data_IF_811642148760
#
_entry.id   IF_811642148760
#
_cell.length_a   1.000
_cell.length_b   1.000
_cell.length_c   1.000
_cell.angle_alpha   90.00
_cell.angle_beta   90.00
_cell.angle_gamma   90.00
#
_symmetry.space_group_name_H-M   'P 1'
#
loop_
_entity.id
_entity.type
_entity.pdbx_description
1 polymer ?
#
# COMPACT_ATOMS: atom_id res chain seq x y z
N UNK A 1 -9.76 0.36 -4.43
CA UNK A 1 -8.98 0.85 -5.54
C UNK A 1 -7.61 0.25 -5.83
N UNK A 2 -7.36 -0.07 -7.01
CA UNK A 2 -6.01 -0.99 -6.98
C UNK A 2 -4.82 0.14 -7.35
N UNK A 3 -3.57 -0.39 -7.03
CA UNK A 3 -2.25 -0.02 -7.22
C UNK A 3 -1.71 -0.73 -7.62
N UNK A 4 -0.61 -0.17 -8.18
CA UNK A 4 0.88 -1.01 -8.50
C UNK A 4 2.02 -0.45 -7.54
N UNK A 5 2.12 -1.82 -6.65
CA UNK A 5 3.36 -1.86 -5.81
C UNK A 5 4.93 -2.29 -6.80
N UNK A 6 5.73 -1.25 -6.41
CA UNK A 6 7.19 -0.82 -7.16
C UNK A 6 8.15 -0.92 -5.63
N UNK A 7 9.48 -1.41 -6.17
CA UNK A 7 10.75 -1.77 -5.16
C UNK A 7 10.05 -1.71 -3.71
N UNK A 8 9.40 -2.86 -3.68
CA UNK A 8 8.84 -3.26 -2.46
C UNK A 8 10.76 -3.77 -1.40
N UNK A 9 10.45 -3.43 0.02
CA UNK A 9 11.56 -4.17 1.25
C UNK A 9 10.92 -4.24 2.05
N UNK A 10 11.50 -4.91 3.07
CA UNK A 10 11.11 -5.06 4.42
C UNK A 10 10.47 -3.76 5.08
N UNK A 11 11.22 -2.84 4.91
CA UNK A 11 10.77 -1.27 5.23
C UNK A 11 9.06 -0.22 4.72
N UNK A 12 9.20 -0.86 3.68
CA UNK A 12 8.39 0.17 2.71
C UNK A 12 8.13 -0.02 1.04
N UNK A 13 7.54 0.67 0.33
CA UNK A 13 7.87 0.66 -1.47
C UNK A 13 7.34 1.98 -1.71
N UNK A 14 7.07 1.97 -2.97
CA UNK A 14 6.58 2.79 -3.78
C UNK A 14 5.18 1.80 -4.26
N UNK A 15 4.15 2.86 -4.19
CA UNK A 15 2.66 2.55 -4.83
C UNK A 15 2.62 3.74 -5.96
N UNK A 16 1.90 3.27 -7.13
CA UNK A 16 1.32 4.16 -8.08
C UNK A 16 0.12 3.92 -7.97
N UNK A 17 -0.81 5.46 -7.84
CA UNK A 17 -1.75 5.37 -7.72
C UNK A 17 -2.16 6.90 -8.48
N UNK A 18 -3.48 6.95 -9.31
CA UNK A 18 -4.14 7.94 -9.96
C UNK A 18 -3.94 9.07 -9.07
N UNK A 19 -3.65 10.42 -9.46
CA UNK A 19 -3.38 11.70 -9.02
C UNK A 19 -4.28 12.23 -8.21
N UNK A 20 -5.83 11.97 -8.68
CA UNK A 20 -6.52 12.52 -7.72
C UNK A 20 -7.17 12.14 -6.64
N UNK A 21 -6.35 10.72 -6.69
CA UNK A 21 -6.44 9.92 -5.81
C UNK A 21 -5.98 10.71 -4.04
N UNK A 22 -7.09 10.80 -2.72
CA UNK A 22 -6.79 10.92 -1.80
C UNK A 22 -6.63 10.21 -1.07
N UNK A 23 -5.30 9.79 -1.13
CA UNK A 23 -4.98 8.42 0.06
C UNK A 23 -4.29 9.28 1.57
N UNK A 24 -4.88 8.60 2.78
CA UNK A 24 -4.72 9.00 4.19
C UNK A 24 -3.48 9.31 4.42
N UNK A 25 -2.71 9.59 5.45
CA UNK A 25 -1.49 9.35 6.02
C UNK A 25 -1.25 7.70 6.81
N UNK A 26 -2.40 7.50 7.17
CA UNK A 26 -2.24 5.63 7.56
C UNK A 26 -3.45 4.97 6.79
N UNK A 27 -3.31 4.25 6.60
CA UNK A 27 -3.53 2.74 5.56
C UNK A 27 -3.36 1.65 5.44
N UNK A 28 -3.99 0.74 4.73
CA UNK A 28 -3.87 -0.81 4.90
C UNK A 28 -3.23 -1.04 3.36
N UNK A 29 -2.92 -1.46 2.68
CA UNK A 29 -2.19 -1.91 1.38
C UNK A 29 -2.37 -3.61 1.14
N UNK A 30 -3.37 -4.20 0.70
CA UNK A 30 -3.53 -5.38 0.28
C UNK A 30 -2.71 -5.85 -0.70
N UNK A 31 -1.80 -7.05 -0.32
CA UNK A 31 -0.82 -7.21 -1.22
C UNK A 31 -1.25 -8.71 -1.34
N UNK A 32 -2.18 -9.12 -2.29
CA UNK A 32 -2.42 -10.82 -2.98
C UNK A 32 -1.38 -11.88 -2.54
N UNK A 33 -0.34 -11.50 -3.41
CA UNK A 33 1.07 -12.70 -3.54
C UNK A 33 1.34 -12.91 -2.22
N UNK A 34 1.63 -11.63 -1.38
CA UNK A 34 2.23 -11.88 0.03
C UNK A 34 1.38 -12.62 0.89
N UNK A 35 0.35 -12.73 0.33
CA UNK A 35 -0.89 -13.23 1.98
C UNK A 35 -1.16 -12.73 2.89
N UNK A 36 -0.60 -11.65 3.05
CA UNK A 36 -0.59 -10.68 3.95
C UNK A 36 -1.47 -9.25 3.87
N UNK A 37 -1.92 -8.21 4.77
CA UNK A 37 -2.23 -6.88 4.26
C UNK A 37 -0.86 -6.16 5.23
N UNK A 38 -0.41 -5.41 4.28
CA UNK A 38 0.49 -4.21 5.45
C UNK A 38 -0.02 -2.94 5.99
N UNK A 39 0.21 -2.63 7.32
CA UNK A 39 -0.59 -1.05 7.62
C UNK A 39 1.32 -0.34 7.20
N UNK A 40 0.50 0.76 6.43
CA UNK A 40 1.30 1.94 6.19
C UNK A 40 1.46 3.17 6.73
N UNK A 41 2.49 4.16 5.98
CA UNK A 41 1.91 5.13 6.40
C UNK A 41 3.14 6.22 5.24
N UNK A 42 2.26 6.87 4.75
CA UNK A 42 2.25 7.80 3.95
C UNK A 42 3.73 8.73 3.95
N UNK A 43 4.84 8.31 3.39
CA UNK A 43 6.24 9.51 3.75
C UNK A 43 5.83 10.83 2.71
N UNK A 44 5.57 10.33 1.40
CA UNK A 44 5.69 11.27 0.52
C UNK A 44 4.75 11.13 -0.49
N UNK A 45 4.57 11.95 -1.66
CA UNK A 45 3.85 11.87 -2.81
C UNK A 45 4.79 12.89 -3.84
N UNK A 46 4.72 12.37 -5.26
CA UNK A 46 5.13 13.20 -6.51
C UNK A 46 4.26 12.85 -7.10
N UNK A 47 3.70 12.91 -8.00
CA UNK A 47 2.59 12.97 -8.79
C UNK A 47 1.62 11.59 -8.84
N UNK A 48 1.59 10.84 -9.50
CA UNK A 48 1.07 9.61 -9.22
C UNK A 48 1.56 8.22 -8.51
N UNK A 49 3.09 8.95 -8.11
CA UNK A 49 3.48 8.16 -7.31
C UNK A 49 3.68 8.50 -6.03
N UNK A 50 3.52 7.59 -4.60
CA UNK A 50 3.92 7.70 -3.14
C UNK A 50 4.74 6.83 -2.77
N UNK A 51 5.77 7.33 -2.00
CA UNK A 51 6.50 6.36 -0.76
C UNK A 51 5.68 5.94 0.20
N UNK A 52 5.61 4.89 0.74
CA UNK A 52 5.16 4.32 2.15
C UNK A 52 6.23 3.53 3.10
N UNK A 53 5.89 3.94 4.36
CA UNK A 53 7.06 2.82 5.05
C UNK A 53 5.60 1.95 5.66
N UNK A 54 6.31 0.64 5.45
CA UNK A 54 5.63 -0.80 6.60
C UNK A 54 5.71 -0.49 8.29
N UNK A 55 4.29 -0.50 8.69
CA UNK A 55 4.57 -0.15 10.78
C UNK A 55 4.08 -1.81 10.86
N UNK A 56 3.48 -2.46 10.17
CA UNK A 56 2.71 -3.71 10.43
C UNK A 56 2.64 -4.41 9.38
N UNK A 57 2.00 -5.82 9.69
CA UNK A 57 0.95 -6.62 8.56
C UNK A 57 -0.13 -7.09 9.62
N UNK A 58 -1.40 -7.53 8.90
CA UNK A 58 -2.78 -7.80 9.53
C UNK A 58 -2.51 -9.20 8.13
N UNK A 59 -3.57 -9.94 8.75
CA UNK A 59 -4.06 -11.46 8.86
C UNK A 59 -5.13 -11.01 7.40
N UNK A 60 -4.56 -11.51 6.14
CA UNK A 60 -5.68 -11.37 5.18
C UNK A 60 -6.97 -11.75 5.53
N UNK A 61 -8.01 -10.40 5.56
CA UNK A 61 -8.97 -11.18 5.81
C UNK A 61 -9.71 -11.48 4.50
N UNK A 62 -10.23 -12.93 5.51
CA UNK A 62 -10.74 -13.95 4.57
C UNK A 62 -12.04 -13.57 2.96
N UNK A 63 -12.16 -12.88 3.44
CA UNK A 63 -13.27 -12.35 2.37
C UNK A 63 -12.56 -11.96 1.00
N UNK A 64 -13.51 -12.49 0.09
CA UNK A 64 -13.24 -12.66 -1.11
C UNK A 64 -13.05 -11.57 -1.82
N UNK A 65 -12.55 -10.53 -2.40
CA UNK A 65 -12.48 -9.49 -2.57
C UNK A 65 -12.38 -9.49 -4.23
N UNK A 66 -13.22 -10.13 -4.82
CA UNK A 66 -13.42 -10.57 -6.02
C UNK A 66 -13.90 -8.95 -7.21
#
# INVERSE_FOLDING_TARGET
MSCTIRNQNSGGAELKVPVESRVPERFVVYVPTDGVAYQAVLRWRRNDRIGVQFIGTLPMPRLHYG
#
